data_IF_984359552935
#
_entry.id   IF_984359552935
#
_cell.length_a   1.000
_cell.length_b   1.000
_cell.length_c   1.000
_cell.angle_alpha   90.00
_cell.angle_beta   90.00
_cell.angle_gamma   90.00
#
_symmetry.space_group_name_H-M   'P 1'
#
loop_
_entity.id
_entity.type
_entity.pdbx_description
1 polymer ?
2 non-polymer ?
3 water ?
#
# COMPACT_ATOMS: atom_id res chain seq x y z
N UNK A 11 22.99 -0.51 3.29
CA UNK A 11 22.29 -1.54 2.51
C UNK A 11 23.29 -2.44 1.80
N UNK A 12 22.77 -3.33 0.96
CA UNK A 12 23.59 -4.25 0.19
C UNK A 12 23.86 -3.65 -1.18
N UNK A 13 25.13 -3.39 -1.47
CA UNK A 13 25.52 -2.84 -2.78
C UNK A 13 25.64 -3.97 -3.79
N UNK A 14 24.83 -3.91 -4.85
CA UNK A 14 24.89 -4.83 -5.97
C UNK A 14 25.85 -4.27 -7.01
N UNK A 15 26.53 -5.15 -7.75
CA UNK A 15 27.38 -4.66 -8.83
C UNK A 15 26.63 -4.77 -10.15
N UNK A 16 26.75 -3.78 -11.06
CA UNK A 16 26.01 -3.84 -12.32
C UNK A 16 26.12 -5.18 -13.03
N UNK A 17 27.23 -5.89 -12.83
CA UNK A 17 27.43 -7.17 -13.52
C UNK A 17 26.34 -8.17 -13.20
N UNK A 18 25.77 -8.11 -12.00
CA UNK A 18 24.80 -9.10 -11.55
C UNK A 18 23.37 -8.74 -11.93
N UNK A 19 23.15 -7.62 -12.61
CA UNK A 19 21.81 -7.15 -12.95
C UNK A 19 21.67 -7.09 -14.47
N UNK A 20 20.49 -7.43 -14.95
CA UNK A 20 20.16 -7.36 -16.37
C UNK A 20 18.71 -6.92 -16.51
N UNK A 21 18.48 -5.79 -17.17
CA UNK A 21 17.13 -5.32 -17.43
C UNK A 21 16.56 -6.03 -18.64
N UNK A 22 15.23 -6.20 -18.63
CA UNK A 22 14.57 -6.99 -19.67
C UNK A 22 13.33 -6.29 -20.22
N UNK A 23 12.25 -6.27 -19.45
CA UNK A 23 10.95 -5.76 -19.89
C UNK A 23 10.60 -4.52 -19.08
N UNK A 24 10.50 -3.38 -19.75
CA UNK A 24 10.02 -2.16 -19.09
C UNK A 24 8.57 -2.36 -18.69
N UNK A 25 8.20 -1.88 -17.49
CA UNK A 25 6.84 -2.09 -17.03
C UNK A 25 6.23 -0.91 -16.29
N UNK A 26 6.90 0.23 -16.27
CA UNK A 26 6.27 1.38 -15.63
C UNK A 26 7.17 2.59 -15.58
N UNK A 27 6.66 3.62 -14.90
CA UNK A 27 7.34 4.91 -14.76
C UNK A 27 7.25 5.38 -13.32
N UNK A 28 8.31 6.02 -12.85
CA UNK A 28 8.33 6.58 -11.50
C UNK A 28 9.21 7.80 -11.40
N UNK A 32 11.90 5.12 -14.61
CA UNK A 32 11.33 3.88 -15.11
C UNK A 32 11.43 2.76 -14.08
N UNK A 33 10.63 1.72 -14.30
CA UNK A 33 10.60 0.54 -13.44
C UNK A 33 10.61 -0.67 -14.37
N UNK A 34 11.72 -1.41 -14.38
CA UNK A 34 11.91 -2.54 -15.26
C UNK A 34 11.64 -3.86 -14.53
N UNK A 35 11.35 -4.89 -15.31
CA UNK A 35 11.52 -6.28 -14.90
C UNK A 35 12.87 -6.75 -15.42
N UNK A 36 13.59 -7.48 -14.58
CA UNK A 36 14.90 -7.95 -14.97
C UNK A 36 15.26 -9.19 -14.18
N UNK A 37 16.55 -9.53 -14.22
CA UNK A 37 17.07 -10.68 -13.49
C UNK A 37 18.25 -10.25 -12.64
N UNK A 38 18.46 -10.96 -11.54
CA UNK A 38 19.55 -10.72 -10.62
C UNK A 38 20.24 -12.04 -10.31
N UNK A 39 21.56 -12.07 -10.43
CA UNK A 39 22.35 -13.24 -10.09
C UNK A 39 22.68 -13.20 -8.61
N UNK A 40 22.67 -14.38 -7.97
CA UNK A 40 23.12 -14.50 -6.59
C UNK A 40 24.44 -15.25 -6.46
N UNK A 41 24.64 -16.32 -7.22
CA UNK A 41 25.94 -16.97 -7.31
C UNK A 41 26.03 -17.87 -8.53
N UNK A 45 22.83 -19.27 -9.92
CA UNK A 45 21.55 -19.00 -10.57
C UNK A 45 21.12 -17.54 -10.37
N UNK A 46 19.95 -17.19 -10.91
CA UNK A 46 19.49 -15.81 -10.93
C UNK A 46 17.99 -15.76 -10.63
N UNK A 47 17.53 -14.59 -10.19
CA UNK A 47 16.14 -14.41 -9.80
C UNK A 47 15.52 -13.18 -10.45
N UNK A 48 14.20 -13.18 -10.66
CA UNK A 48 13.56 -11.99 -11.24
C UNK A 48 13.34 -10.91 -10.20
N UNK A 49 13.49 -9.66 -10.64
CA UNK A 49 13.44 -8.51 -9.75
C UNK A 49 12.74 -7.37 -10.47
N UNK A 50 12.38 -6.34 -9.69
CA UNK A 50 11.90 -5.07 -10.21
C UNK A 50 12.99 -4.03 -9.98
N UNK A 51 13.25 -3.23 -11.01
CA UNK A 51 14.41 -2.34 -11.04
C UNK A 51 13.88 -0.93 -11.26
N UNK A 52 13.98 -0.10 -10.22
CA UNK A 52 13.59 1.29 -10.32
C UNK A 52 14.82 2.12 -10.70
N UNK A 53 14.70 2.87 -11.80
CA UNK A 53 15.81 3.63 -12.33
C UNK A 53 15.45 5.11 -12.36
N UNK A 54 16.45 5.95 -12.08
CA UNK A 54 16.27 7.39 -12.11
C UNK A 54 16.22 7.90 -13.53
N UNK A 55 15.44 8.95 -13.76
CA UNK A 55 15.35 9.57 -15.07
C UNK A 55 16.75 9.85 -15.59
N UNK A 56 16.92 9.71 -16.91
CA UNK A 56 18.22 9.89 -17.52
C UNK A 56 18.76 11.31 -17.41
N UNK A 57 18.00 12.18 -16.73
CA UNK A 57 18.47 13.51 -16.35
C UNK A 57 17.87 13.86 -15.00
N UNK A 58 18.71 14.28 -14.05
CA UNK A 58 18.25 14.41 -12.68
C UNK A 58 18.96 15.57 -12.00
N UNK A 59 18.46 15.94 -10.83
CA UNK A 59 19.00 17.00 -10.00
C UNK A 59 19.39 16.43 -8.64
N UNK A 60 20.12 17.23 -7.86
CA UNK A 60 20.47 16.80 -6.51
C UNK A 60 19.22 16.45 -5.71
N UNK A 61 18.09 17.12 -5.99
CA UNK A 61 16.84 16.79 -5.31
C UNK A 61 16.30 15.46 -5.79
N UNK A 62 16.23 15.28 -7.11
CA UNK A 62 15.69 14.05 -7.67
C UNK A 62 16.64 12.87 -7.52
N UNK A 63 17.93 13.12 -7.31
CA UNK A 63 18.88 12.03 -7.12
C UNK A 63 19.08 11.69 -5.63
N UNK A 64 19.24 12.70 -4.78
CA UNK A 64 19.44 12.43 -3.36
C UNK A 64 18.21 11.75 -2.77
N UNK A 65 17.03 12.01 -3.34
CA UNK A 65 15.82 11.35 -2.88
C UNK A 65 15.75 9.92 -3.39
N UNK A 66 16.14 9.70 -4.65
CA UNK A 66 16.22 8.35 -5.20
C UNK A 66 17.02 7.44 -4.28
N UNK A 67 18.21 7.89 -3.87
CA UNK A 67 19.01 7.09 -2.94
C UNK A 67 18.38 7.03 -1.55
N UNK A 68 17.72 8.10 -1.12
CA UNK A 68 17.15 8.13 0.21
C UNK A 68 15.98 7.18 0.40
N UNK A 69 15.26 6.90 -0.69
CA UNK A 69 14.21 5.88 -0.63
C UNK A 69 14.78 4.52 -0.26
N UNK A 70 15.92 4.16 -0.90
CA UNK A 70 16.47 2.83 -0.71
C UNK A 70 17.09 2.66 0.67
N UNK A 71 17.63 3.74 1.26
CA UNK A 71 18.09 3.66 2.63
C UNK A 71 16.96 3.38 3.60
N UNK A 72 15.76 3.86 3.28
CA UNK A 72 14.59 3.56 4.09
C UNK A 72 14.14 2.11 3.87
N UNK A 73 14.08 1.70 2.59
CA UNK A 73 13.62 0.35 2.28
C UNK A 73 14.49 -0.71 2.95
N UNK A 74 15.80 -0.46 3.04
CA UNK A 74 16.71 -1.44 3.61
C UNK A 74 16.47 -1.73 5.07
N UNK A 75 15.79 -0.83 5.78
CA UNK A 75 15.48 -1.08 7.19
C UNK A 75 14.44 -2.19 7.36
N UNK A 76 13.62 -2.43 6.35
CA UNK A 76 12.46 -3.32 6.47
C UNK A 76 12.83 -4.73 6.06
N UNK A 77 12.42 -5.70 6.88
CA UNK A 77 12.56 -7.12 6.55
C UNK A 77 11.35 -7.86 7.12
N UNK A 78 10.34 -8.07 6.29
CA UNK A 78 9.11 -8.72 6.73
C UNK A 78 8.44 -9.35 5.53
N UNK A 79 7.69 -10.42 5.78
CA UNK A 79 7.06 -11.17 4.69
C UNK A 79 6.02 -10.34 3.94
N UNK A 80 5.56 -9.23 4.53
CA UNK A 80 4.50 -8.42 3.95
C UNK A 80 4.96 -7.00 3.68
N UNK A 81 6.26 -6.78 3.56
CA UNK A 81 6.86 -5.53 3.12
C UNK A 81 7.76 -5.85 1.93
N UNK A 82 7.63 -5.07 0.86
CA UNK A 82 8.46 -5.28 -0.33
C UNK A 82 9.92 -5.35 0.09
N UNK A 83 10.62 -6.40 -0.36
CA UNK A 83 11.97 -6.68 0.11
C UNK A 83 12.99 -6.04 -0.83
N UNK A 84 13.85 -5.19 -0.26
CA UNK A 84 14.93 -4.59 -1.01
C UNK A 84 16.06 -5.60 -1.17
N UNK A 85 16.35 -5.99 -2.42
CA UNK A 85 17.48 -6.87 -2.68
C UNK A 85 18.80 -6.11 -2.50
N UNK A 86 18.82 -4.85 -2.91
CA UNK A 86 20.05 -4.08 -2.92
C UNK A 86 19.89 -2.85 -3.78
N UNK A 87 21.01 -2.13 -3.91
CA UNK A 87 21.05 -0.90 -4.69
C UNK A 87 22.33 -0.88 -5.53
N UNK A 88 22.26 -0.19 -6.66
CA UNK A 88 23.43 0.17 -7.44
C UNK A 88 23.58 1.68 -7.32
N UNK A 89 24.63 2.12 -6.62
CA UNK A 89 24.83 3.52 -6.31
C UNK A 89 26.14 4.08 -6.86
N UNK A 90 26.95 3.26 -7.53
CA UNK A 90 28.26 3.68 -8.02
C UNK A 90 28.39 3.58 -9.54
N UNK A 91 27.28 3.58 -10.26
CA UNK A 91 27.33 3.52 -11.72
C UNK A 91 26.02 4.08 -12.27
N UNK A 92 26.01 4.30 -13.58
CA UNK A 92 24.84 4.81 -14.30
C UNK A 92 24.36 3.74 -15.28
N UNK A 93 23.10 3.30 -15.22
CA UNK A 93 22.07 3.89 -14.36
C UNK A 93 22.07 3.39 -12.92
N UNK A 94 21.76 4.27 -11.97
CA UNK A 94 21.52 3.83 -10.61
C UNK A 94 20.26 2.99 -10.55
N UNK A 95 20.22 2.06 -9.60
CA UNK A 95 19.14 1.09 -9.54
C UNK A 95 18.76 0.80 -8.10
N UNK A 96 17.46 0.79 -7.83
CA UNK A 96 16.88 0.28 -6.59
C UNK A 96 16.20 -1.04 -6.95
N UNK A 97 16.69 -2.14 -6.37
CA UNK A 97 16.29 -3.47 -6.78
C UNK A 97 15.47 -4.13 -5.68
N UNK A 98 14.28 -4.62 -6.05
CA UNK A 98 13.43 -5.38 -5.16
C UNK A 98 13.02 -6.69 -5.82
N UNK A 99 12.53 -7.62 -5.00
CA UNK A 99 11.84 -8.79 -5.51
C UNK A 99 10.77 -8.37 -6.51
N UNK A 100 10.44 -9.28 -7.42
CA UNK A 100 9.39 -9.04 -8.41
C UNK A 100 8.07 -9.62 -7.91
N UNK A 101 7.00 -8.84 -8.07
CA UNK A 101 5.66 -9.21 -7.62
C UNK A 101 4.77 -9.40 -8.84
N UNK A 102 4.49 -10.65 -9.18
CA UNK A 102 3.98 -10.98 -10.50
C UNK A 102 2.62 -10.35 -10.77
N UNK A 103 1.74 -10.36 -9.79
CA UNK A 103 0.37 -9.88 -9.97
C UNK A 103 0.22 -8.38 -9.76
N UNK A 104 1.32 -7.64 -9.63
CA UNK A 104 1.26 -6.19 -9.69
C UNK A 104 0.55 -5.56 -8.51
N UNK A 105 -0.07 -4.41 -8.77
CA UNK A 105 -0.71 -3.63 -7.72
C UNK A 105 -2.07 -4.21 -7.35
N UNK A 106 -2.36 -4.22 -6.05
CA UNK A 106 -3.56 -4.88 -5.55
C UNK A 106 -4.83 -4.33 -6.18
N UNK A 107 -4.93 -3.01 -6.33
CA UNK A 107 -6.20 -2.44 -6.78
C UNK A 107 -6.50 -2.81 -8.23
N UNK A 108 -5.48 -2.76 -9.09
CA UNK A 108 -5.68 -3.21 -10.46
C UNK A 108 -5.92 -4.70 -10.52
N UNK A 109 -5.21 -5.46 -9.69
CA UNK A 109 -5.39 -6.91 -9.64
C UNK A 109 -6.81 -7.28 -9.26
N UNK A 110 -7.39 -6.59 -8.27
CA UNK A 110 -8.72 -6.96 -7.79
C UNK A 110 -9.79 -6.64 -8.83
N UNK A 111 -9.64 -5.52 -9.54
CA UNK A 111 -10.58 -5.22 -10.63
C UNK A 111 -10.46 -6.24 -11.74
N UNK A 112 -9.23 -6.64 -12.06
CA UNK A 112 -8.98 -7.72 -13.00
C UNK A 112 -9.72 -8.99 -12.58
N UNK A 113 -9.59 -9.37 -11.31
CA UNK A 113 -10.16 -10.59 -10.79
C UNK A 113 -11.49 -10.36 -10.10
N UNK A 114 -12.19 -9.28 -10.44
CA UNK A 114 -13.45 -8.96 -9.79
C UNK A 114 -14.33 -10.20 -9.66
N UNK A 115 -14.66 -10.55 -8.42
CA UNK A 115 -15.60 -11.61 -8.13
C UNK A 115 -15.04 -13.00 -8.02
N UNK A 116 -13.76 -13.20 -8.32
CA UNK A 116 -13.22 -14.55 -8.43
C UNK A 116 -12.72 -15.13 -7.12
N UNK A 117 -12.71 -14.36 -6.03
CA UNK A 117 -12.17 -14.80 -4.76
C UNK A 117 -13.28 -15.01 -3.73
N UNK A 118 -13.03 -15.94 -2.81
CA UNK A 118 -13.89 -16.13 -1.66
C UNK A 118 -13.65 -15.04 -0.63
N UNK A 119 -14.56 -14.94 0.34
CA UNK A 119 -14.34 -13.99 1.43
C UNK A 119 -13.10 -14.38 2.22
N UNK A 120 -12.88 -15.69 2.40
CA UNK A 120 -11.68 -16.14 3.10
C UNK A 120 -10.42 -15.64 2.42
N UNK A 121 -10.38 -15.67 1.09
CA UNK A 121 -9.17 -15.27 0.38
C UNK A 121 -8.94 -13.76 0.47
N UNK A 122 -10.01 -12.97 0.37
CA UNK A 122 -9.87 -11.53 0.51
C UNK A 122 -9.45 -11.15 1.93
N UNK A 123 -10.02 -11.81 2.94
CA UNK A 123 -9.65 -11.49 4.32
C UNK A 123 -8.23 -11.95 4.60
N UNK A 124 -7.77 -12.99 3.91
CA UNK A 124 -6.37 -13.38 4.04
C UNK A 124 -5.43 -12.33 3.48
N UNK A 125 -5.83 -11.67 2.39
CA UNK A 125 -5.03 -10.56 1.87
C UNK A 125 -4.98 -9.40 2.86
N UNK A 126 -6.11 -9.09 3.49
CA UNK A 126 -6.13 -8.01 4.47
C UNK A 126 -5.28 -8.36 5.68
N UNK A 127 -5.34 -9.62 6.13
CA UNK A 127 -4.49 -10.07 7.22
C UNK A 127 -3.02 -9.80 6.91
N UNK A 128 -2.59 -10.10 5.69
CA UNK A 128 -1.20 -9.87 5.33
C UNK A 128 -0.82 -8.41 5.31
N UNK A 129 -1.68 -7.56 4.71
CA UNK A 129 -1.43 -6.12 4.74
C UNK A 129 -1.35 -5.64 6.18
N UNK A 130 -2.27 -6.10 7.02
CA UNK A 130 -2.25 -5.68 8.42
C UNK A 130 -0.96 -6.10 9.11
N UNK A 131 -0.46 -7.29 8.76
CA UNK A 131 0.76 -7.80 9.38
C UNK A 131 1.97 -6.96 8.99
N UNK A 132 2.02 -6.50 7.74
CA UNK A 132 3.07 -5.59 7.35
C UNK A 132 3.01 -4.28 8.11
N UNK A 133 1.80 -3.72 8.23
CA UNK A 133 1.64 -2.44 8.91
C UNK A 133 1.93 -2.55 10.40
N UNK A 134 1.59 -3.69 11.01
CA UNK A 134 1.99 -3.95 12.40
C UNK A 134 3.50 -3.89 12.55
N UNK A 135 4.23 -4.51 11.63
CA UNK A 135 5.69 -4.47 11.69
C UNK A 135 6.19 -3.04 11.53
N UNK A 136 5.59 -2.26 10.63
CA UNK A 136 6.03 -0.88 10.45
C UNK A 136 5.71 -0.05 11.67
N UNK A 137 4.54 -0.24 12.26
CA UNK A 137 4.16 0.52 13.44
C UNK A 137 5.11 0.27 14.60
N UNK A 138 5.63 -0.95 14.71
CA UNK A 138 6.58 -1.25 15.78
C UNK A 138 7.97 -0.68 15.50
N UNK A 139 8.29 -0.41 14.24
CA UNK A 139 9.47 0.36 13.89
C UNK A 139 9.23 1.86 14.06
N UNK A 140 8.03 2.26 14.47
CA UNK A 140 7.62 3.66 14.47
C UNK A 140 7.80 4.28 13.08
N UNK A 141 7.42 3.53 12.05
CA UNK A 141 7.39 4.06 10.69
C UNK A 141 5.94 4.33 10.30
N UNK A 142 5.63 5.58 10.00
CA UNK A 142 4.32 5.99 9.54
C UNK A 142 4.35 6.03 8.01
N UNK A 143 3.36 5.39 7.38
CA UNK A 143 3.38 5.22 5.93
C UNK A 143 2.86 6.46 5.20
N UNK A 144 1.70 6.96 5.62
CA UNK A 144 1.06 8.16 5.11
C UNK A 144 0.36 7.99 3.75
N UNK A 145 0.66 6.93 3.00
CA UNK A 145 0.01 6.70 1.72
C UNK A 145 -0.41 5.24 1.57
N UNK A 146 -1.08 4.72 2.59
CA UNK A 146 -1.51 3.32 2.61
C UNK A 146 -2.77 3.18 1.77
N UNK A 147 -2.64 2.49 0.63
CA UNK A 147 -3.74 2.33 -0.31
C UNK A 147 -3.44 1.10 -1.17
N UNK A 148 -4.49 0.58 -1.80
CA UNK A 148 -4.32 -0.63 -2.60
C UNK A 148 -3.35 -0.41 -3.76
N UNK A 149 -3.31 0.80 -4.30
CA UNK A 149 -2.34 1.11 -5.35
C UNK A 149 -0.90 1.04 -4.85
N UNK A 150 -0.68 0.95 -3.53
CA UNK A 150 0.66 0.79 -2.97
C UNK A 150 0.86 -0.57 -2.31
N UNK A 151 0.02 -1.55 -2.66
CA UNK A 151 0.21 -2.93 -2.23
C UNK A 151 0.52 -3.78 -3.46
N UNK A 152 1.61 -4.54 -3.41
CA UNK A 152 1.96 -5.48 -4.46
C UNK A 152 1.54 -6.90 -4.08
N UNK A 153 1.33 -7.73 -5.12
CA UNK A 153 0.77 -9.07 -4.97
C UNK A 153 1.62 -10.04 -5.77
N UNK A 154 2.02 -11.14 -5.14
CA UNK A 154 2.81 -12.17 -5.81
C UNK A 154 1.90 -13.32 -6.25
N UNK A 155 2.50 -14.31 -6.91
CA UNK A 155 1.72 -15.38 -7.52
C UNK A 155 0.95 -16.21 -6.49
N UNK A 156 1.33 -16.13 -5.21
CA UNK A 156 0.66 -16.89 -4.16
C UNK A 156 -0.32 -16.03 -3.37
N UNK A 157 -0.75 -14.90 -3.94
CA UNK A 157 -1.69 -13.96 -3.35
C UNK A 157 -1.15 -13.26 -2.11
N UNK A 158 0.13 -13.43 -1.80
CA UNK A 158 0.71 -12.73 -0.65
C UNK A 158 0.83 -11.25 -1.01
N UNK A 159 0.34 -10.39 -0.10
CA UNK A 159 0.33 -8.96 -0.32
C UNK A 159 1.42 -8.29 0.49
N UNK A 160 2.12 -7.34 -0.14
CA UNK A 160 3.26 -6.67 0.48
C UNK A 160 3.12 -5.17 0.35
N UNK A 161 3.24 -4.48 1.48
CA UNK A 161 3.16 -3.03 1.50
C UNK A 161 4.36 -2.42 0.77
N UNK A 162 4.09 -1.43 -0.06
CA UNK A 162 5.10 -0.73 -0.83
C UNK A 162 4.76 0.77 -0.81
N UNK A 163 5.62 1.57 -1.42
CA UNK A 163 5.33 3.00 -1.60
C UNK A 163 5.94 3.43 -2.93
N UNK A 164 5.09 3.79 -3.88
CA UNK A 164 5.57 4.22 -5.20
C UNK A 164 5.88 5.72 -5.24
N UNK A 165 5.60 6.45 -4.17
CA UNK A 165 6.05 7.81 -4.05
C UNK A 165 5.25 8.84 -4.81
N UNK A 166 4.05 8.48 -5.26
CA UNK A 166 3.26 9.45 -6.02
C UNK A 166 2.85 10.64 -5.16
N UNK A 167 2.82 10.49 -3.84
CA UNK A 167 2.53 11.61 -2.96
C UNK A 167 3.61 12.70 -3.03
N UNK A 168 4.83 12.32 -3.44
CA UNK A 168 5.96 13.23 -3.41
C UNK A 168 6.41 13.67 -4.79
N UNK A 169 5.59 13.46 -5.82
CA UNK A 169 5.83 14.01 -7.14
C UNK A 169 5.22 15.41 -7.17
N UNK A 170 6.06 16.41 -7.41
CA UNK A 170 5.63 17.80 -7.44
C UNK A 170 5.67 18.33 -8.88
N UNK A 171 4.68 19.15 -9.21
CA UNK A 171 4.54 19.78 -10.52
C UNK A 171 4.84 21.27 -10.45
N UNK A 172 5.62 21.71 -9.46
CA UNK A 172 5.93 23.13 -9.31
C UNK A 172 6.98 23.55 -10.33
N UNK A 173 6.81 24.75 -10.87
CA UNK A 173 7.85 25.36 -11.71
C UNK A 173 9.12 25.55 -10.90
N UNK A 174 10.30 25.33 -11.50
CA UNK A 174 11.55 25.51 -10.72
C UNK A 174 11.84 26.94 -10.35
N UNK A 175 11.10 27.92 -10.86
CA UNK A 175 11.27 29.32 -10.48
C UNK A 175 10.01 29.88 -9.83
N UNK A 176 9.09 29.02 -9.42
CA UNK A 176 7.83 29.47 -8.85
C UNK A 176 8.05 30.26 -7.57
N UNK A 177 7.25 31.30 -7.39
CA UNK A 177 7.28 32.07 -6.14
C UNK A 177 6.83 31.20 -4.97
N UNK A 178 5.82 30.37 -5.19
CA UNK A 178 5.23 29.51 -4.15
C UNK A 178 5.38 28.06 -4.58
N UNK A 179 5.79 27.21 -3.63
CA UNK A 179 5.99 25.79 -3.93
C UNK A 179 5.30 24.92 -2.88
N UNK A 180 4.95 23.70 -3.31
CA UNK A 180 4.37 22.72 -2.43
C UNK A 180 5.34 22.36 -1.31
N UNK A 181 4.81 22.24 -0.09
CA UNK A 181 5.62 21.88 1.07
C UNK A 181 4.98 20.70 1.78
N UNK A 182 5.78 19.69 2.08
CA UNK A 182 5.27 18.50 2.73
C UNK A 182 4.54 17.55 1.83
N UNK A 183 4.84 17.58 0.53
CA UNK A 183 4.18 16.70 -0.40
C UNK A 183 2.68 16.94 -0.44
N UNK A 184 1.99 15.95 -1.00
CA UNK A 184 0.54 15.95 -1.11
C UNK A 184 0.00 14.75 -0.35
N UNK A 185 -1.29 14.82 -0.03
CA UNK A 185 -1.93 13.73 0.71
C UNK A 185 -3.02 13.10 -0.16
N UNK A 186 -3.29 11.81 -0.01
CA UNK A 186 -4.46 11.22 -0.68
C UNK A 186 -5.72 11.47 0.13
N UNK A 187 -6.52 12.46 -0.28
CA UNK A 187 -7.65 12.91 0.55
C UNK A 187 -8.54 11.74 0.92
N UNK A 188 -8.85 10.87 -0.03
CA UNK A 188 -9.85 9.83 0.23
C UNK A 188 -9.34 8.73 1.13
N UNK A 189 -8.04 8.69 1.41
CA UNK A 189 -7.43 7.67 2.25
C UNK A 189 -6.92 8.20 3.59
N UNK A 190 -7.02 9.49 3.84
CA UNK A 190 -6.30 10.16 4.92
C UNK A 190 -7.26 10.50 6.05
N UNK A 191 -6.84 10.23 7.29
CA UNK A 191 -7.69 10.47 8.44
C UNK A 191 -7.95 11.97 8.60
N UNK A 192 -9.09 12.34 9.19
CA UNK A 192 -9.40 13.77 9.34
C UNK A 192 -8.32 14.56 10.06
N UNK A 193 -7.80 14.06 11.20
CA UNK A 193 -6.79 14.82 11.93
C UNK A 193 -5.55 15.05 11.07
N UNK A 194 -5.28 14.14 10.14
CA UNK A 194 -4.10 14.27 9.28
C UNK A 194 -4.35 15.29 8.18
N UNK A 195 -5.54 15.25 7.57
CA UNK A 195 -5.93 16.28 6.62
C UNK A 195 -5.86 17.66 7.26
N UNK A 196 -6.50 17.82 8.43
CA UNK A 196 -6.70 19.15 8.98
C UNK A 196 -5.45 19.69 9.66
N UNK A 197 -4.75 18.84 10.41
CA UNK A 197 -3.65 19.30 11.26
C UNK A 197 -2.32 18.64 10.93
N UNK A 198 -2.27 17.82 9.87
CA UNK A 198 -1.04 17.13 9.49
C UNK A 198 -0.52 16.26 10.64
N UNK A 199 -1.45 15.70 11.42
CA UNK A 199 -1.10 14.79 12.51
C UNK A 199 -1.06 13.38 11.94
N UNK A 200 0.12 12.99 11.47
CA UNK A 200 0.32 11.68 10.86
C UNK A 200 0.89 10.73 11.91
N UNK A 201 0.15 9.65 12.17
CA UNK A 201 0.50 8.65 13.17
C UNK A 201 0.08 7.30 12.61
N UNK A 202 0.51 6.23 13.27
CA UNK A 202 0.01 4.91 12.88
C UNK A 202 -1.51 4.86 13.01
N UNK A 203 -2.09 5.70 13.87
CA UNK A 203 -3.53 5.75 14.01
C UNK A 203 -4.20 6.35 12.78
N UNK A 204 -3.57 7.33 12.12
CA UNK A 204 -4.09 7.76 10.83
C UNK A 204 -3.82 6.72 9.75
N UNK A 205 -2.73 5.96 9.88
CA UNK A 205 -2.54 4.82 8.99
C UNK A 205 -3.64 3.78 9.17
N UNK A 206 -4.15 3.61 10.39
CA UNK A 206 -5.25 2.67 10.63
C UNK A 206 -6.49 3.12 9.89
N UNK A 207 -6.78 4.42 9.90
CA UNK A 207 -7.87 4.95 9.07
C UNK A 207 -7.69 4.51 7.62
N UNK A 208 -6.51 4.78 7.06
CA UNK A 208 -6.23 4.38 5.69
C UNK A 208 -6.42 2.88 5.51
N UNK A 209 -6.00 2.08 6.49
CA UNK A 209 -6.20 0.64 6.38
C UNK A 209 -7.68 0.32 6.24
N UNK A 210 -8.53 1.03 6.99
CA UNK A 210 -9.97 0.85 6.84
C UNK A 210 -10.42 1.09 5.42
N UNK A 211 -9.90 2.14 4.79
CA UNK A 211 -10.25 2.38 3.38
C UNK A 211 -9.76 1.21 2.52
N UNK A 212 -8.58 0.68 2.83
CA UNK A 212 -8.06 -0.45 2.04
C UNK A 212 -8.95 -1.67 2.20
N UNK A 213 -9.48 -1.89 3.40
CA UNK A 213 -10.42 -2.98 3.61
C UNK A 213 -11.61 -2.83 2.65
N UNK A 214 -12.13 -1.61 2.53
CA UNK A 214 -13.24 -1.33 1.64
C UNK A 214 -12.86 -1.56 0.18
N UNK A 215 -11.65 -1.14 -0.19
CA UNK A 215 -11.17 -1.39 -1.54
C UNK A 215 -11.16 -2.88 -1.85
N UNK A 216 -10.62 -3.69 -0.93
CA UNK A 216 -10.51 -5.12 -1.20
C UNK A 216 -11.89 -5.74 -1.31
N UNK A 217 -12.81 -5.38 -0.40
CA UNK A 217 -14.11 -6.04 -0.37
C UNK A 217 -15.02 -5.59 -1.51
N UNK A 218 -14.73 -4.47 -2.16
CA UNK A 218 -15.45 -4.02 -3.35
C UNK A 218 -14.73 -4.36 -4.65
N UNK A 219 -13.59 -5.04 -4.57
CA UNK A 219 -12.77 -5.35 -5.74
C UNK A 219 -12.33 -4.08 -6.47
N UNK A 220 -11.86 -3.11 -5.70
CA UNK A 220 -11.21 -1.95 -6.28
C UNK A 220 -12.10 -0.79 -6.68
N UNK A 221 -13.26 -0.63 -6.06
CA UNK A 221 -14.09 0.53 -6.36
C UNK A 221 -13.43 1.79 -5.83
N UNK A 222 -13.79 2.92 -6.42
CA UNK A 222 -13.23 4.20 -6.01
C UNK A 222 -13.95 4.72 -4.77
N UNK A 223 -13.23 5.00 -3.68
CA UNK A 223 -13.92 5.46 -2.46
C UNK A 223 -14.75 6.71 -2.69
N UNK A 224 -15.95 6.71 -2.12
CA UNK A 224 -16.90 7.83 -2.24
C UNK A 224 -17.05 8.25 -3.70
N UNK A 225 -17.23 7.25 -4.58
CA UNK A 225 -17.18 7.51 -6.02
C UNK A 225 -18.11 8.63 -6.44
N UNK A 226 -19.26 8.79 -5.77
CA UNK A 226 -20.24 9.79 -6.17
C UNK A 226 -19.84 11.21 -5.80
N UNK A 227 -18.84 11.40 -4.94
CA UNK A 227 -18.60 12.71 -4.36
C UNK A 227 -17.29 13.33 -4.84
N UNK A 228 -17.27 14.65 -4.82
CA UNK A 228 -16.08 15.44 -5.08
C UNK A 228 -15.15 15.42 -3.86
N UNK A 229 -13.91 15.83 -4.07
CA UNK A 229 -12.93 15.85 -2.98
C UNK A 229 -13.44 16.70 -1.81
N UNK A 230 -13.96 17.88 -2.11
CA UNK A 230 -14.49 18.74 -1.04
C UNK A 230 -15.73 18.13 -0.42
N UNK A 231 -16.53 17.38 -1.19
CA UNK A 231 -17.74 16.78 -0.63
C UNK A 231 -17.39 15.60 0.27
N UNK A 232 -16.31 14.87 -0.03
CA UNK A 232 -15.83 13.84 0.88
C UNK A 232 -15.43 14.46 2.22
N UNK A 233 -14.65 15.55 2.16
CA UNK A 233 -14.18 16.17 3.40
C UNK A 233 -15.34 16.64 4.25
N UNK A 234 -16.40 17.16 3.62
CA UNK A 234 -17.60 17.54 4.36
C UNK A 234 -18.30 16.31 4.92
N UNK A 235 -18.53 15.30 4.08
CA UNK A 235 -19.22 14.09 4.54
C UNK A 235 -18.55 13.50 5.77
N UNK A 236 -17.21 13.44 5.76
CA UNK A 236 -16.50 12.77 6.84
C UNK A 236 -16.67 13.52 8.14
N UNK A 237 -16.61 14.85 8.11
CA UNK A 237 -16.75 15.64 9.32
C UNK A 237 -18.19 15.78 9.75
N UNK A 238 -19.15 15.58 8.83
CA UNK A 238 -20.55 15.42 9.20
C UNK A 238 -20.87 14.04 9.73
N UNK A 239 -19.88 13.13 9.78
CA UNK A 239 -20.06 11.84 10.40
C UNK A 239 -20.43 10.70 9.48
N UNK A 240 -20.48 10.92 8.17
CA UNK A 240 -20.77 9.82 7.26
C UNK A 240 -19.49 9.04 6.96
N UNK A 241 -19.67 7.80 6.49
CA UNK A 241 -18.57 6.91 6.17
C UNK A 241 -18.93 6.12 4.92
N UNK A 242 -17.94 5.44 4.36
CA UNK A 242 -18.20 4.62 3.19
C UNK A 242 -19.26 3.56 3.53
N UNK A 243 -20.13 3.20 2.61
CA UNK A 243 -21.16 2.20 2.89
C UNK A 243 -20.61 0.79 2.78
N UNK A 244 -21.42 -0.17 3.22
CA UNK A 244 -20.98 -1.56 3.21
C UNK A 244 -20.69 -2.01 1.78
N UNK A 245 -19.65 -2.80 1.57
CA UNK A 245 -19.49 -3.49 0.28
C UNK A 245 -20.56 -4.57 0.14
N UNK A 246 -20.90 -4.89 -1.11
CA UNK A 246 -21.82 -5.99 -1.37
C UNK A 246 -21.18 -7.30 -0.90
N UNK A 247 -22.01 -8.17 -0.33
CA UNK A 247 -21.61 -9.50 0.13
C UNK A 247 -20.59 -9.45 1.26
N UNK A 248 -20.41 -8.30 1.89
CA UNK A 248 -19.43 -8.17 2.97
C UNK A 248 -20.01 -8.75 4.25
N UNK A 249 -19.30 -9.66 4.93
CA UNK A 249 -19.80 -10.14 6.23
C UNK A 249 -19.89 -9.00 7.23
N UNK A 250 -20.82 -9.15 8.17
CA UNK A 250 -21.05 -8.10 9.17
C UNK A 250 -19.78 -7.75 9.92
N UNK A 251 -19.00 -8.76 10.34
CA UNK A 251 -17.84 -8.50 11.17
C UNK A 251 -16.79 -7.65 10.44
N UNK A 252 -16.63 -7.89 9.13
CA UNK A 252 -15.61 -7.17 8.38
C UNK A 252 -15.98 -5.69 8.23
N UNK A 253 -17.24 -5.39 7.91
CA UNK A 253 -17.67 -4.01 7.81
C UNK A 253 -17.64 -3.33 9.16
N UNK A 254 -18.00 -4.07 10.21
CA UNK A 254 -17.87 -3.58 11.58
C UNK A 254 -16.43 -3.15 11.88
N UNK A 255 -15.46 -3.86 11.32
CA UNK A 255 -14.05 -3.57 11.60
C UNK A 255 -13.58 -2.32 10.87
N UNK A 256 -13.97 -2.13 9.60
CA UNK A 256 -13.66 -0.88 8.94
C UNK A 256 -14.18 0.30 9.75
N UNK A 257 -15.48 0.25 10.10
CA UNK A 257 -16.10 1.34 10.84
C UNK A 257 -15.27 1.71 12.06
N UNK A 258 -14.80 0.72 12.81
CA UNK A 258 -13.92 0.99 13.94
C UNK A 258 -12.63 1.65 13.49
N UNK A 259 -12.14 1.30 12.31
CA UNK A 259 -10.93 1.98 11.81
C UNK A 259 -11.21 3.46 11.56
N UNK A 260 -12.46 3.83 11.28
CA UNK A 260 -12.82 5.19 10.89
C UNK A 260 -13.43 6.00 12.04
N UNK A 261 -13.21 5.58 13.29
CA UNK A 261 -13.65 6.41 14.41
C UNK A 261 -12.99 7.78 14.33
N UNK A 262 -13.78 8.82 14.65
CA UNK A 262 -13.31 10.19 14.46
C UNK A 262 -12.13 10.52 15.37
N UNK A 263 -12.15 10.01 16.61
CA UNK A 263 -11.03 10.21 17.53
C UNK A 263 -10.03 9.07 17.35
N UNK A 264 -8.79 9.43 17.03
CA UNK A 264 -7.79 8.42 16.69
C UNK A 264 -7.48 7.50 17.86
N UNK A 265 -7.59 8.00 19.10
CA UNK A 265 -7.28 7.15 20.25
C UNK A 265 -8.27 6.01 20.40
N UNK A 266 -9.45 6.10 19.78
CA UNK A 266 -10.45 5.05 19.85
C UNK A 266 -10.32 4.01 18.74
N UNK A 267 -9.41 4.22 17.79
CA UNK A 267 -9.29 3.24 16.71
C UNK A 267 -8.48 2.04 17.18
N UNK A 268 -8.68 0.88 16.56
CA UNK A 268 -7.85 -0.28 16.89
C UNK A 268 -6.39 -0.03 16.51
N UNK A 269 -5.50 -0.72 17.21
CA UNK A 269 -4.11 -0.76 16.80
C UNK A 269 -3.93 -1.84 15.74
N UNK A 270 -2.86 -1.71 14.95
CA UNK A 270 -2.60 -2.72 13.92
C UNK A 270 -2.43 -4.09 14.56
N UNK A 271 -1.96 -4.15 15.80
CA UNK A 271 -1.87 -5.42 16.51
C UNK A 271 -3.26 -5.98 16.80
N UNK A 272 -4.21 -5.11 17.18
CA UNK A 272 -5.58 -5.56 17.39
C UNK A 272 -6.22 -6.02 16.09
N UNK A 273 -5.86 -5.38 14.97
CA UNK A 273 -6.45 -5.72 13.68
C UNK A 273 -5.98 -7.11 13.25
N UNK A 274 -4.67 -7.34 13.25
CA UNK A 274 -4.15 -8.65 12.88
C UNK A 274 -4.83 -9.74 13.69
N UNK A 275 -5.03 -9.48 14.97
CA UNK A 275 -5.61 -10.48 15.86
C UNK A 275 -7.09 -10.69 15.59
N UNK A 276 -7.84 -9.62 15.31
CA UNK A 276 -9.26 -9.76 15.05
C UNK A 276 -9.48 -10.57 13.78
N UNK A 277 -8.64 -10.37 12.77
CA UNK A 277 -8.82 -11.11 11.51
C UNK A 277 -8.39 -12.56 11.66
N UNK A 278 -7.32 -12.83 12.41
CA UNK A 278 -6.93 -14.22 12.65
C UNK A 278 -8.11 -15.01 13.23
N UNK A 279 -8.88 -14.38 14.13
CA UNK A 279 -9.96 -15.10 14.79
C UNK A 279 -11.10 -15.40 13.82
N UNK A 280 -11.45 -14.43 12.96
CA UNK A 280 -12.45 -14.68 11.94
C UNK A 280 -12.00 -15.79 11.00
N UNK A 281 -10.72 -15.78 10.62
CA UNK A 281 -10.20 -16.75 9.68
C UNK A 281 -10.29 -18.16 10.25
N UNK A 282 -10.00 -18.32 11.54
CA UNK A 282 -10.02 -19.64 12.16
C UNK A 282 -11.40 -20.03 12.68
N UNK A 283 -12.39 -19.17 12.51
CA UNK A 283 -13.80 -19.51 12.70
C UNK A 283 -14.54 -19.03 11.45
N UNK A 284 -14.37 -19.72 10.33
CA UNK A 284 -14.82 -19.17 9.03
C UNK A 284 -16.33 -19.08 8.88
N UNK A 285 -17.12 -19.64 9.79
CA UNK A 285 -18.56 -19.41 9.73
C UNK A 285 -18.89 -17.93 9.88
N UNK A 286 -18.04 -17.19 10.60
CA UNK A 286 -18.22 -15.75 10.73
C UNK A 286 -17.98 -15.02 9.42
N UNK A 287 -17.30 -15.65 8.46
CA UNK A 287 -17.02 -15.05 7.17
C UNK A 287 -17.95 -15.56 6.07
N UNK A 288 -19.01 -16.27 6.44
CA UNK A 288 -19.92 -16.81 5.44
C UNK A 288 -20.71 -15.69 4.78
N UNK A 289 -20.83 -15.79 3.46
CA UNK A 289 -21.68 -14.89 2.69
C UNK A 289 -22.35 -15.75 1.61
N UNK A 290 -23.62 -15.43 1.33
CA UNK A 290 -24.44 -16.32 0.50
C UNK A 290 -23.82 -16.52 -0.88
N UNK A 291 -23.08 -15.54 -1.39
CA UNK A 291 -22.46 -15.67 -2.69
C UNK A 291 -21.41 -16.77 -2.74
N UNK A 292 -20.90 -17.18 -1.58
CA UNK A 292 -19.92 -18.27 -1.51
C UNK A 292 -20.56 -19.63 -1.34
N UNK A 293 -21.89 -19.69 -1.29
CA UNK A 293 -22.60 -20.96 -1.20
C UNK A 293 -22.60 -21.65 -2.55
N UNK A 294 -22.29 -22.94 -2.56
CA UNK A 294 -22.40 -23.76 -3.75
C UNK A 294 -23.44 -24.84 -3.49
N UNK A 295 -24.53 -24.90 -4.24
CA UNK A 295 -25.54 -25.94 -3.97
C UNK A 295 -25.03 -27.37 -4.11
N UNK A 296 -23.93 -27.58 -4.84
CA UNK A 296 -23.42 -28.94 -5.06
C UNK A 296 -22.77 -29.50 -3.80
X LIG B 1 7.23 -5.78 -8.59
X LIG B 1 9.71 1.69 -2.21
X LIG B 1 8.10 -2.42 -7.41
X LIG B 1 9.84 -1.41 -5.89
X LIG B 1 9.17 -0.79 -4.85
X LIG B 1 9.71 0.31 -4.19
X LIG B 1 9.05 0.75 -2.93
X LIG B 1 9.52 3.53 -0.66
X LIG B 1 8.68 3.19 1.57
X LIG B 1 8.26 -0.31 2.40
X LIG B 1 10.92 0.82 -4.65
X LIG B 1 11.83 -1.56 -7.48
X LIG B 1 6.73 -1.37 -8.93
X LIG B 1 6.33 -0.09 -9.55
X LIG B 1 5.42 1.18 -11.39
X LIG B 1 6.59 1.14 -8.94
X LIG B 1 6.56 -4.90 -9.37
X LIG B 1 5.65 -5.35 -10.41
X LIG B 1 9.19 5.38 0.70
X LIG B 1 7.96 -5.07 -7.75
X LIG B 1 9.16 4.02 0.58
X LIG B 1 10.22 5.91 1.47
X LIG B 1 8.52 1.83 1.29
X LIG B 1 8.86 1.32 0.06
X LIG B 1 11.59 0.22 -5.69
X LIG B 1 11.07 -0.92 -6.33
X LIG B 1 6.85 -3.61 -9.02
X LIG B 1 5.72 -0.04 -10.81
X LIG B 1 5.73 2.33 -10.70
X LIG B 1 7.75 -3.68 -7.96
X LIG B 1 9.36 2.17 -0.93
X LIG B 1 9.23 -2.30 -6.70
X LIG B 1 7.54 -1.29 -7.87
X LIG B 1 6.32 2.33 -9.49
X LIG B 1 6.33 -2.50 -9.54
X LIG B 1 7.95 1.10 2.31
X LIG B 1 8.02 0.21 -2.54
X LIG B 1 10.54 2.11 -2.62
X LIG B 1 8.19 -1.17 -4.55
X LIG B 1 9.92 4.23 -1.40
X LIG B 1 8.43 3.57 2.57
X LIG B 1 8.12 -0.71 3.40
X LIG B 1 9.30 -0.54 2.13
X LIG B 1 7.65 -0.92 1.74
X LIG B 1 11.35 1.71 -4.18
X LIG B 1 11.86 -2.65 -7.38
X LIG B 1 12.86 -1.22 -7.53
X LIG B 1 11.36 -1.33 -8.44
X LIG B 1 4.95 1.22 -12.37
X LIG B 1 7.06 1.20 -7.96
X LIG B 1 5.65 -4.65 -11.24
X LIG B 1 4.64 -5.43 -10.02
X LIG B 1 5.96 -6.33 -10.78
X LIG B 1 8.60 -5.53 -7.02
X LIG B 1 9.71 6.67 2.06
X LIG B 1 10.92 6.28 0.73
X LIG B 1 10.56 5.05 2.04
X LIG B 1 8.74 0.26 -0.14
X LIG B 1 12.54 0.63 -6.04
X LIG B 1 5.48 -0.96 -11.33
X LIG B 1 5.53 3.32 -11.11
X LIG B 1 9.77 -3.15 -6.82
#
# INVERSE_FOLDING_TARGET
>A
GDPNQAVLKFTTEIHPSCVTRQKVIGAGEFGEVYKGMLKTSSGKKEVPVAIKTLKAGYTEKQRVDFLGEAGIMGQFSHHNIIRLEGVISKYKPMMIITEYMENGALDKFLREKDGEFSVLQLVGMLRGIAAGMKYLANMNYVHRDLAARNILVNSNLVCKVSDFGLSRVLEDDPEATYTTSGGKIPIRWTAPEAISYRKFTSASDVWSFGIVMWEVMTYGERPYWELSNHEVMKAINDGFRLPTPMDCPSAIYQLMMQCWQQERARRPKFADIVSILDKLIRAPDSLKTLADFDPRVSIRLPSTSG
>B hetero
1 R0X N1 N3 C4 C5 C6 C7 C8 C10 C13 C15 C17 C20 C21 C22 C24 C26 N C O C1 C11 C12 C14 C16 C18 C19 C2 C23 C25 C3 C9 N2 N4 N5 N6 O1 O2 H6 H5 H7 H11 H14 H12 H13 H16 H18 H20 H19 H22 H24 H2 H H1 H3 H9 H8 H10 H15 H17 H21 H23 H4
#
